data_IF_182061240703
#
_entry.id   IF_182061240703
#
_cell.length_a   1.000
_cell.length_b   1.000
_cell.length_c   1.000
_cell.angle_alpha   90.00
_cell.angle_beta   90.00
_cell.angle_gamma   90.00
#
_symmetry.space_group_name_H-M   'P 1'
#
loop_
_entity.id
_entity.type
_entity.pdbx_description
1 polymer ?
#
# COMPACT_ATOMS: atom_id res chain seq x y z
N UNK A 1 -3.36 13.98 8.15
CA UNK A 1 -4.66 13.11 8.02
C UNK A 1 -5.70 14.05 7.71
N UNK A 2 -6.18 15.20 8.73
CA UNK A 2 -7.04 15.42 9.27
C UNK A 2 -7.65 15.97 7.89
N UNK A 3 -6.90 16.77 6.91
CA UNK A 3 -7.17 17.32 5.62
C UNK A 3 -7.69 16.21 4.60
N UNK A 4 -7.23 15.10 4.66
CA UNK A 4 -7.67 13.99 3.80
C UNK A 4 -9.17 13.41 4.01
N UNK A 5 -9.50 13.17 5.90
CA UNK A 5 -10.46 12.70 5.87
C UNK A 5 -11.55 14.02 5.69
N UNK A 6 -11.62 15.12 5.56
CA UNK A 6 -11.94 16.02 4.95
C UNK A 6 -12.63 15.87 3.75
N UNK A 7 -11.50 15.76 2.91
CA UNK A 7 -12.12 15.34 1.21
C UNK A 7 -12.42 14.31 1.36
N UNK A 8 -12.16 13.16 1.74
CA UNK A 8 -12.81 12.29 1.45
C UNK A 8 -14.20 11.87 2.01
N UNK A 9 -14.65 13.08 2.77
CA UNK A 9 -15.98 13.14 3.31
C UNK A 9 -16.49 13.94 2.14
N UNK A 10 -15.66 15.32 1.63
CA UNK A 10 -16.58 15.94 0.67
C UNK A 10 -16.84 14.67 -0.72
N UNK A 11 -16.39 14.35 -0.96
CA UNK A 11 -16.64 13.52 -2.44
C UNK A 11 -17.05 12.03 -2.07
N UNK A 12 -17.40 11.54 -0.71
CA UNK A 12 -17.81 10.44 -0.33
C UNK A 12 -17.36 9.15 -0.89
N UNK A 13 -16.16 9.56 -0.79
CA UNK A 13 -14.65 8.17 -1.02
C UNK A 13 -14.19 7.59 -0.13
N UNK A 14 -14.15 6.73 -0.20
CA UNK A 14 -13.54 5.08 0.81
C UNK A 14 -12.10 5.36 0.11
N UNK A 15 -11.23 4.88 1.20
CA UNK A 15 -9.49 4.52 0.57
C UNK A 15 -9.31 3.30 1.49
N UNK A 16 -8.30 2.94 1.36
CA UNK A 16 -7.62 1.52 1.37
C UNK A 16 -6.14 1.02 1.04
N UNK A 17 -5.53 0.55 1.89
CA UNK A 17 -4.00 0.59 1.91
C UNK A 17 -3.43 -0.81 1.46
N UNK A 18 -2.33 -0.72 0.91
CA UNK A 18 -1.76 -2.04 1.38
C UNK A 18 -0.38 -1.87 1.17
N UNK A 19 0.41 -2.11 1.99
CA UNK A 19 1.41 -1.76 3.11
C UNK A 19 2.52 -2.55 2.96
N UNK A 20 3.89 -2.44 3.00
CA UNK A 20 5.13 -3.09 3.04
C UNK A 20 5.94 -2.61 3.80
N UNK A 21 6.96 -1.90 3.16
CA UNK A 21 7.88 -1.06 3.90
C UNK A 21 7.06 -0.36 5.20
N UNK A 22 6.36 0.15 5.41
CA UNK A 22 5.47 0.75 6.06
C UNK A 22 4.61 -0.35 7.60
N UNK A 23 5.02 -1.37 7.05
CA UNK A 23 4.29 -2.17 8.08
C UNK A 23 2.81 -1.77 9.08
N UNK A 24 1.82 -1.45 8.53
CA UNK A 24 0.32 -0.83 8.93
C UNK A 24 0.78 1.04 9.46
N UNK A 25 1.83 1.44 9.36
CA UNK A 25 2.18 3.01 9.64
C UNK A 25 0.77 3.77 9.53
N UNK A 26 0.70 3.75 7.74
CA UNK A 26 -0.24 4.64 7.37
C UNK A 26 -2.20 4.08 7.96
N UNK A 27 -1.66 3.17 7.53
CA UNK A 27 -3.12 2.33 8.80
C UNK A 27 -3.84 2.87 9.88
N UNK A 28 -2.71 3.34 10.93
CA UNK A 28 -2.59 3.35 11.88
C UNK A 28 -2.52 5.25 11.71
N UNK A 29 -1.97 5.70 11.38
CA UNK A 29 -2.30 6.95 11.32
C UNK A 29 -3.52 7.89 10.55
N UNK A 30 -4.15 7.04 9.72
CA UNK A 30 -5.41 7.26 9.10
C UNK A 30 -6.61 7.21 10.44
N UNK A 31 -6.43 5.92 10.92
CA UNK A 31 -7.10 5.53 12.48
C UNK A 31 -7.34 5.72 13.05
N UNK A 32 -6.03 7.03 14.22
CA UNK A 32 -6.16 7.57 14.85
C UNK A 32 -6.64 8.91 15.21
N UNK A 33 -7.30 9.47 13.73
CA UNK A 33 -8.39 10.52 13.89
C UNK A 33 -9.62 10.02 13.97
N UNK A 34 -10.59 10.53 14.95
CA UNK A 34 -12.09 10.01 15.41
C UNK A 34 -12.77 10.14 14.01
N UNK A 35 -13.81 8.99 13.79
CA UNK A 35 -14.75 9.00 12.55
C UNK A 35 -13.59 8.35 11.46
N UNK A 36 -12.50 7.99 11.37
CA UNK A 36 -11.91 7.17 10.34
C UNK A 36 -12.68 6.43 9.93
N UNK A 37 -13.38 4.98 10.50
CA UNK A 37 -14.11 4.25 10.17
C UNK A 37 -15.47 4.38 8.83
N UNK A 38 -15.87 5.87 9.08
CA UNK A 38 -16.71 6.20 7.85
C UNK A 38 -16.01 6.27 6.64
N UNK A 39 -14.27 6.17 6.72
CA UNK A 39 -13.85 6.53 5.34
C UNK A 39 -12.47 5.19 5.26
N UNK A 40 -12.35 4.75 5.96
CA UNK A 40 -10.97 3.51 5.66
C UNK A 40 -11.57 2.61 5.72
N UNK A 41 -11.28 1.84 4.35
CA UNK A 41 -12.04 0.57 4.65
C UNK A 41 -11.28 -0.51 5.24
N UNK A 42 -10.07 -0.36 4.93
CA UNK A 42 -8.54 -1.33 5.53
C UNK A 42 -7.34 -1.86 4.62
N UNK A 43 -7.33 -2.60 4.84
CA UNK A 43 -5.93 -2.47 3.74
C UNK A 43 -5.25 -4.16 4.02
N UNK A 44 -3.84 -3.87 3.48
CA UNK A 44 -3.11 -5.08 3.77
C UNK A 44 -1.96 -4.98 3.92
N UNK A 45 -1.30 -5.75 4.70
CA UNK A 45 0.21 -6.10 5.12
C UNK A 45 1.29 -7.07 4.35
N UNK A 46 1.36 -6.60 2.86
CA UNK A 46 2.55 -7.79 2.29
C UNK A 46 3.64 -7.58 2.60
N UNK A 47 4.28 -8.07 3.21
CA UNK A 47 5.53 -7.52 3.88
C UNK A 47 6.43 -8.39 2.87
N UNK A 48 6.43 -10.07 2.67
CA UNK A 48 7.22 -10.84 1.44
C UNK A 48 6.25 -10.74 0.37
N UNK A 49 7.01 -11.28 -0.19
CA UNK A 49 7.05 -11.46 -1.34
C UNK A 49 5.56 -12.42 -2.34
N UNK A 50 5.79 -13.88 -1.34
CA UNK A 50 4.77 -14.77 -1.14
C UNK A 50 3.58 -13.97 -0.23
N UNK A 51 3.65 -13.11 0.04
CA UNK A 51 2.51 -12.46 0.84
C UNK A 51 1.71 -11.72 -0.56
N UNK A 52 2.70 -10.65 -1.26
CA UNK A 52 2.22 -9.92 -2.01
C UNK A 52 1.71 -10.77 -3.57
N UNK A 53 1.93 -11.68 -3.63
CA UNK A 53 1.41 -12.69 -4.83
C UNK A 53 -0.27 -13.12 -4.01
N UNK A 54 0.28 -14.26 -3.02
CA UNK A 54 -0.95 -14.78 -2.17
C UNK A 54 -2.49 -14.27 -1.85
N UNK A 55 -1.87 -12.76 -1.01
CA UNK A 55 -2.76 -12.31 -0.69
C UNK A 55 -3.29 -11.17 -2.11
N UNK A 56 -2.33 -10.10 -2.48
CA UNK A 56 -2.79 -9.23 -3.41
C UNK A 56 -2.44 -9.32 -5.00
N UNK A 57 -2.25 -10.50 -5.03
CA UNK A 57 -2.52 -10.99 -6.35
C UNK A 57 -1.82 -10.36 -7.26
N UNK A 58 0.06 -9.95 -6.91
CA UNK A 58 0.94 -9.39 -7.79
C UNK A 58 1.47 -10.55 -8.33
N UNK A 59 1.09 -10.66 -10.19
CA UNK A 59 2.29 -10.98 -10.75
C UNK A 59 3.49 -11.32 -10.56
N UNK A 60 3.82 -12.92 -10.65
CA UNK A 60 5.02 -13.17 -10.44
C UNK A 60 5.83 -12.78 -11.51
N UNK A 61 5.74 -12.40 -12.80
CA UNK A 61 6.51 -11.88 -13.81
C UNK A 61 6.51 -10.34 -13.38
N UNK A 62 5.72 -9.65 -13.13
CA UNK A 62 6.46 -8.39 -12.38
C UNK A 62 7.13 -8.33 -11.34
N UNK A 63 7.08 -8.87 -10.45
CA UNK A 63 8.13 -9.74 -9.48
C UNK A 63 9.83 -9.49 -10.03
N UNK A 64 9.36 -10.72 -11.11
CA UNK A 64 10.68 -11.09 -11.68
C UNK A 64 11.57 -10.12 -12.40
N UNK A 65 10.15 -9.27 -13.04
CA UNK A 65 10.93 -8.20 -14.59
C UNK A 65 11.49 -6.77 -13.59
N UNK A 66 10.52 -7.04 -12.78
CA UNK A 66 11.13 -5.43 -12.18
C UNK A 66 11.58 -5.20 -10.36
N UNK A 67 11.33 -6.35 -10.22
CA UNK A 67 11.32 -6.39 -8.47
C UNK A 67 10.42 -5.93 -7.66
N UNK A 68 10.20 -5.91 -6.38
CA UNK A 68 9.36 -5.58 -5.32
C UNK A 68 9.69 -4.18 -5.10
N UNK A 69 10.84 -3.79 -5.08
CA UNK A 69 10.69 -2.03 -5.00
C UNK A 69 11.27 -1.46 -5.95
N UNK A 70 9.87 -1.14 -6.93
CA UNK A 70 9.24 -0.61 -7.99
C UNK A 70 8.38 0.02 -7.89
N UNK A 71 8.01 1.18 -9.25
CA UNK A 71 7.03 1.44 -9.28
C UNK A 71 5.82 0.65 -9.80
N UNK A 72 6.43 -0.12 -10.40
CA UNK A 72 5.45 -1.27 -11.07
C UNK A 72 4.24 -2.43 -10.17
N UNK A 73 5.52 -2.86 -9.31
CA UNK A 73 4.71 -3.57 -8.16
C UNK A 73 4.04 -2.53 -7.32
N UNK A 74 4.57 -1.15 -6.50
CA UNK A 74 3.63 -0.22 -5.95
C UNK A 74 2.32 -0.39 -6.76
N UNK A 75 2.41 0.01 -8.27
CA UNK A 75 0.69 -0.20 -9.41
C UNK A 75 0.04 -1.10 -8.67
N UNK A 76 0.51 -1.97 -8.89
CA UNK A 76 0.24 -3.34 -8.68
C UNK A 76 -0.94 -3.65 -7.44
N UNK A 77 0.42 -3.55 -6.64
CA UNK A 77 -0.16 -3.37 -5.20
C UNK A 77 -1.37 -2.67 -4.10
N UNK A 78 -1.40 -1.05 -5.19
CA UNK A 78 -2.67 -0.06 -5.23
C UNK A 78 -3.58 -0.85 -5.61
N UNK A 79 -3.76 -1.32 -7.15
CA UNK A 79 -4.78 -1.29 -8.09
C UNK A 79 -5.42 -2.68 -7.52
N UNK A 80 -4.77 -3.87 -7.20
CA UNK A 80 -5.53 -5.15 -6.84
C UNK A 80 -6.06 -4.69 -5.24
N UNK A 81 -5.36 -3.85 -4.71
CA UNK A 81 -6.20 -3.67 -3.20
C UNK A 81 -7.18 -2.55 -3.00
N UNK A 82 -7.47 -2.05 -4.39
CA UNK A 82 -8.54 -1.30 -4.64
C UNK A 82 -9.73 -1.83 -4.91
N UNK A 83 -9.51 -3.19 -6.06
CA UNK A 83 -10.43 -4.07 -6.27
C UNK A 83 -11.24 -4.95 -5.79
N UNK A 84 -10.15 -5.21 -4.20
CA UNK A 84 -10.10 -6.30 -3.40
C UNK A 84 -11.14 -6.14 -2.40
N UNK A 85 -10.75 -4.68 -1.89
CA UNK A 85 -12.00 -3.76 -0.85
C UNK A 85 -13.20 -2.87 -1.72
N UNK A 86 -12.85 -2.39 -3.07
CA UNK A 86 -14.22 -1.84 -3.82
C UNK A 86 -13.84 -0.30 -2.95
N UNK A 87 -12.91 -0.05 -2.83
CA UNK A 87 -12.57 1.85 -2.63
C UNK A 87 -12.02 2.62 -3.75
N UNK A 88 -12.55 3.48 -3.51
CA UNK A 88 -12.76 4.66 -5.01
C UNK A 88 -11.11 5.09 -4.93
N UNK A 89 -10.44 5.08 -3.29
CA UNK A 89 -8.61 5.43 -3.77
C UNK A 89 -8.34 3.96 -2.56
N UNK A 90 -6.88 3.49 -3.35
CA UNK A 90 -5.97 3.19 -3.04
C UNK A 90 -4.61 3.53 -3.31
N UNK A 91 -4.01 3.37 -1.73
CA UNK A 91 -2.38 3.46 -1.49
C UNK A 91 -1.56 2.63 -1.36
N UNK A 92 -0.51 2.62 -1.47
CA UNK A 92 0.36 1.18 -1.34
C UNK A 92 1.86 1.88 -1.27
N UNK A 93 2.56 1.14 -0.41
CA UNK A 93 3.84 1.47 0.40
C UNK A 93 5.06 0.21 0.09
N UNK A 94 5.75 -0.03 -1.27
CA UNK A 94 6.94 -0.37 -1.26
C UNK A 94 8.31 0.21 -1.20
N UNK A 95 9.39 -0.65 -0.51
CA UNK A 95 10.71 0.21 -0.11
C UNK A 95 11.37 -1.18 0.26
N UNK A 96 13.12 -0.41 0.63
CA UNK A 96 14.17 -1.03 0.87
C UNK A 96 14.49 -0.09 2.42
N UNK A 97 13.44 -1.27 3.65
CA UNK A 97 14.53 -0.19 4.53
C UNK A 97 15.85 -0.28 4.69
N UNK A 98 16.39 -1.45 4.67
CA UNK A 98 18.13 -1.54 4.94
C UNK A 98 17.94 -2.98 5.93
N UNK A 99 18.78 -3.00 6.62
CA UNK A 99 20.38 -2.40 6.33
C UNK A 99 21.20 -2.61 5.21
N UNK A 100 20.36 -3.68 4.34
CA UNK A 100 21.27 -4.24 2.71
C UNK A 100 20.78 -3.43 2.05
N UNK A 101 21.61 -2.95 1.04
CA UNK A 101 20.28 -2.88 -0.74
C UNK A 101 20.28 -4.18 -1.00
N UNK A 102 18.47 -4.13 -1.12
CA UNK A 102 18.00 -5.13 -2.27
C UNK A 102 17.79 -4.94 -3.55
N UNK A 103 18.08 -6.04 -4.11
CA UNK A 103 17.64 -5.80 -5.74
C UNK A 103 18.68 -4.91 -6.64
N UNK A 104 19.73 -4.59 -6.13
CA UNK A 104 20.89 -3.30 -6.51
C UNK A 104 20.55 -2.22 -6.68
N UNK A 105 19.28 -2.04 -5.51
CA UNK A 105 18.36 -0.63 -5.12
C UNK A 105 18.65 0.41 -3.80
N UNK A 106 18.92 1.59 -3.68
CA UNK A 106 19.52 2.22 -2.44
C UNK A 106 18.29 1.70 -1.14
N UNK A 107 18.85 1.70 -0.15
CA UNK A 107 18.92 2.13 1.13
C UNK A 107 17.88 3.07 1.27
N UNK A 108 16.73 3.12 1.86
CA UNK A 108 15.20 4.41 1.87
C UNK A 108 14.80 4.81 0.70
N UNK A 109 14.85 3.74 -0.27
CA UNK A 109 14.41 3.90 -1.80
C UNK A 109 12.67 3.37 -1.32
N UNK A 110 11.30 4.48 -1.61
CA UNK A 110 10.11 3.68 -1.60
C UNK A 110 9.54 4.18 -2.73
N UNK A 111 8.54 3.85 -3.30
CA UNK A 111 7.59 4.03 -3.79
C UNK A 111 5.58 4.14 -3.56
#
# INVERSE_FOLDING_TARGET
MTEVLVLLDKFNFRISCCESITVGLFAQEITSIAGASKYFSGGFITYTNESKINIVKIKKTTIEKYGVISKQCAIEMALNTQKILKTNIAISFTGNAGPNALENKPVGLVF
#
